data_IF_651178907906
#
_entry.id   IF_651178907906
#
_cell.length_a   1.000
_cell.length_b   1.000
_cell.length_c   1.000
_cell.angle_alpha   90.00
_cell.angle_beta   90.00
_cell.angle_gamma   90.00
#
_symmetry.space_group_name_H-M   'P 1'
#
loop_
_entity.id
_entity.type
_entity.pdbx_description
1 polymer ?
#
# COMPACT_ATOMS: atom_id res chain seq x y z
N UNK A 1 -3.75 0.09 34.88
CA UNK A 1 -3.07 0.71 34.95
C UNK A 1 -1.55 1.20 33.92
N UNK A 2 -2.29 1.57 32.47
CA UNK A 2 -1.16 1.53 31.59
C UNK A 2 -2.15 2.09 30.76
N UNK A 3 -2.20 3.22 29.96
CA UNK A 3 -3.05 4.18 29.14
C UNK A 3 -2.34 3.15 27.18
N UNK A 4 -3.09 2.71 26.78
CA UNK A 4 -3.25 2.49 25.61
C UNK A 4 -3.93 3.74 24.57
N UNK A 5 -2.66 5.02 23.82
CA UNK A 5 -3.25 5.77 23.30
C UNK A 5 -4.04 5.33 21.94
N UNK A 6 -4.97 5.43 21.94
CA UNK A 6 -5.60 5.07 20.18
C UNK A 6 -5.61 6.37 19.31
N UNK A 7 -5.01 6.07 18.70
CA UNK A 7 -4.95 7.34 17.37
C UNK A 7 -6.32 7.65 17.16
N UNK A 8 -6.54 9.10 17.72
CA UNK A 8 -7.90 9.30 16.76
C UNK A 8 -7.54 10.09 15.32
N UNK A 9 -8.00 9.04 14.37
CA UNK A 9 -8.35 10.05 13.38
C UNK A 9 -9.54 11.02 13.40
N UNK A 10 -9.10 12.16 12.71
CA UNK A 10 -10.21 13.05 12.14
C UNK A 10 -8.99 14.95 12.08
N UNK A 11 -8.88 14.89 11.31
CA UNK A 11 -9.22 15.78 10.43
C UNK A 11 -9.25 16.15 9.04
N UNK A 12 -10.00 14.97 8.65
CA UNK A 12 -9.97 14.40 7.28
C UNK A 12 -10.60 15.92 6.27
N UNK A 13 -10.05 16.13 5.25
CA UNK A 13 -10.87 17.26 4.30
C UNK A 13 -11.95 16.06 3.45
N UNK A 14 -12.94 15.55 4.42
CA UNK A 14 -13.62 15.05 4.25
C UNK A 14 -14.91 15.59 2.62
N UNK A 15 -14.76 14.90 1.49
CA UNK A 15 -15.31 15.36 0.65
C UNK A 15 -16.86 14.46 0.58
N UNK A 16 -18.04 14.79 0.76
CA UNK A 16 -19.19 14.15 0.50
C UNK A 16 -19.93 14.59 -0.66
N UNK A 17 -20.03 13.42 -1.36
CA UNK A 17 -21.01 13.28 -2.37
C UNK A 17 -22.46 13.31 -2.42
N UNK A 18 -23.22 14.08 -2.69
CA UNK A 18 -24.44 14.46 -2.82
C UNK A 18 -25.16 14.71 -1.51
N UNK A 19 -24.93 16.28 -1.04
CA UNK A 19 -25.17 16.84 -0.31
C UNK A 19 -26.53 17.30 -0.57
N UNK A 20 -27.66 17.01 0.49
CA UNK A 20 -29.08 17.82 0.14
C UNK A 20 -28.70 19.13 0.86
N UNK A 21 -29.12 20.38 0.62
CA UNK A 21 -29.38 21.38 1.49
C UNK A 21 -30.60 21.01 2.55
N UNK A 22 -30.09 21.76 3.57
CA UNK A 22 -31.72 21.54 4.85
C UNK A 22 -32.70 22.47 4.37
N UNK A 23 -34.04 22.15 4.08
CA UNK A 23 -35.32 22.84 3.80
C UNK A 23 -35.46 23.77 5.35
N UNK A 24 -35.52 25.15 4.98
CA UNK A 24 -35.63 26.13 5.85
C UNK A 24 -35.45 26.19 7.32
N UNK A 25 -33.82 26.09 7.57
CA UNK A 25 -33.49 25.90 8.81
C UNK A 25 -33.74 24.82 9.85
N UNK A 26 -34.22 23.76 9.51
CA UNK A 26 -34.51 22.52 10.35
C UNK A 26 -33.79 21.70 10.47
N UNK A 27 -34.07 20.68 11.31
CA UNK A 27 -32.74 19.44 10.53
C UNK A 27 -32.45 18.63 9.69
N UNK A 28 -31.70 17.91 9.71
CA UNK A 28 -31.63 17.14 8.44
C UNK A 28 -32.33 16.15 8.08
N UNK A 29 -33.11 15.79 7.52
CA UNK A 29 -34.70 14.34 7.37
C UNK A 29 -34.32 13.66 7.37
N UNK A 30 -32.70 13.41 6.60
CA UNK A 30 -31.78 11.75 6.84
C UNK A 30 -30.57 12.05 7.36
N UNK A 31 -29.81 11.14 7.81
CA UNK A 31 -28.25 11.35 7.33
C UNK A 31 -27.57 12.33 8.64
N UNK A 32 -26.06 12.65 8.29
CA UNK A 32 -25.66 12.99 9.93
C UNK A 32 -25.56 14.94 9.20
N UNK A 33 -25.57 15.84 9.85
CA UNK A 33 -25.38 17.28 9.12
C UNK A 33 -23.82 17.59 9.21
N UNK A 34 -23.10 17.87 8.22
CA UNK A 34 -21.45 18.67 8.10
C UNK A 34 -21.74 19.85 7.56
N UNK A 35 -20.85 20.72 7.99
CA UNK A 35 -20.71 22.09 7.78
C UNK A 35 -19.17 22.14 6.29
N UNK A 36 -19.83 22.48 4.94
CA UNK A 36 -18.71 22.43 4.05
C UNK A 36 -18.20 23.75 3.69
N UNK A 37 -16.79 24.04 3.94
CA UNK A 37 -16.64 25.01 3.02
C UNK A 37 -16.77 25.38 1.63
N UNK A 38 -17.43 24.32 0.73
CA UNK A 38 -17.70 25.03 -0.15
C UNK A 38 -18.73 23.87 -1.02
N UNK A 39 -19.95 24.08 -2.12
CA UNK A 39 -20.32 23.03 -2.48
C UNK A 39 -20.58 23.05 -4.12
N UNK A 40 -19.70 22.57 -4.72
CA UNK A 40 -19.53 22.29 -5.96
C UNK A 40 -19.45 20.93 -7.06
N UNK A 41 -19.78 21.23 -8.46
CA UNK A 41 -19.88 19.71 -8.88
C UNK A 41 -19.30 18.88 -9.07
N UNK A 42 -19.31 17.72 -9.21
CA UNK A 42 -18.36 16.64 -9.51
C UNK A 42 -17.62 16.35 -10.67
N UNK A 43 -18.19 17.13 -11.66
CA UNK A 43 -17.61 17.61 -12.45
C UNK A 43 -16.80 18.60 -13.02
N UNK A 44 -16.50 19.48 -11.84
CA UNK A 44 -15.86 20.82 -11.88
C UNK A 44 -14.37 20.51 -11.35
N UNK A 45 -13.14 20.57 -12.34
CA UNK A 45 -11.66 20.70 -12.05
C UNK A 45 -11.64 21.61 -10.82
N UNK A 46 -10.94 21.54 -9.26
CA UNK A 46 -10.16 19.81 -8.97
C UNK A 46 -11.11 18.48 -8.67
N UNK A 47 -12.59 18.75 -8.40
CA UNK A 47 -13.49 17.70 -7.56
C UNK A 47 -13.36 16.54 -8.05
N UNK A 48 -13.29 16.84 -9.25
CA UNK A 48 -13.12 15.54 -10.47
C UNK A 48 -12.31 14.63 -10.37
N UNK A 49 -10.95 15.11 -10.15
CA UNK A 49 -9.42 14.70 -9.84
C UNK A 49 -9.71 13.89 -8.27
N UNK A 50 -10.16 14.58 -7.37
CA UNK A 50 -10.30 13.83 -6.07
C UNK A 50 -10.76 12.57 -6.08
N UNK A 51 -12.13 12.74 -6.63
CA UNK A 51 -13.14 11.93 -6.86
C UNK A 51 -12.16 10.64 -7.59
N UNK A 52 -11.95 10.75 -8.73
CA UNK A 52 -11.34 9.57 -9.31
C UNK A 52 -10.30 8.95 -8.35
N UNK A 53 -9.31 9.73 -7.87
CA UNK A 53 -8.34 8.72 -6.81
C UNK A 53 -8.90 8.36 -5.91
N UNK A 54 -9.68 9.02 -5.28
CA UNK A 54 -10.46 7.91 -4.05
C UNK A 54 -10.99 6.83 -4.71
N UNK A 55 -11.14 6.92 -5.64
CA UNK A 55 -12.36 5.59 -6.47
C UNK A 55 -14.00 5.69 -6.54
N UNK A 56 -14.14 6.51 -6.29
CA UNK A 56 -15.58 6.92 -6.29
C UNK A 56 -16.04 7.90 -6.98
N UNK A 57 -16.94 6.95 -7.91
CA UNK A 57 -18.01 6.98 -8.97
C UNK A 57 -19.05 7.10 -8.63
N UNK A 58 -19.25 8.86 -9.03
CA UNK A 58 -20.72 9.66 -8.84
C UNK A 58 -20.92 9.89 -10.27
N UNK A 59 -22.50 10.65 -10.67
CA UNK A 59 -22.65 10.98 -11.74
C UNK A 59 -21.68 12.71 -11.69
N UNK A 60 -21.42 13.20 -13.11
CA UNK A 60 -21.24 14.41 -12.93
C UNK A 60 -21.75 15.70 -12.76
N UNK A 61 -23.01 15.71 -12.49
CA UNK A 61 -24.30 16.50 -12.13
C UNK A 61 -23.88 17.15 -10.54
N UNK A 62 -23.72 15.62 -9.99
CA UNK A 62 -23.92 15.33 -8.27
C UNK A 62 -23.08 16.73 -7.84
N UNK A 63 -23.42 17.60 -6.57
CA UNK A 63 -22.85 17.93 -5.75
C UNK A 63 -22.00 17.63 -4.81
N UNK A 64 -21.17 18.02 -4.20
CA UNK A 64 -20.16 17.26 -3.46
C UNK A 64 -19.69 18.85 -2.12
N UNK A 65 -19.60 18.30 -1.64
CA UNK A 65 -18.87 18.78 -0.66
C UNK A 65 -17.36 19.16 -0.01
N UNK A 66 -16.22 19.78 -0.28
CA UNK A 66 -15.42 19.76 0.11
C UNK A 66 -14.91 20.61 1.66
N UNK A 67 -14.19 20.27 2.26
CA UNK A 67 -13.27 20.66 3.51
C UNK A 67 -14.71 21.17 4.48
N UNK A 68 -15.28 19.57 4.60
CA UNK A 68 -16.76 19.30 5.66
C UNK A 68 -15.56 19.15 6.86
N UNK A 69 -16.98 19.80 7.90
CA UNK A 69 -16.17 18.73 9.41
C UNK A 69 -17.94 18.87 9.60
N UNK A 70 -17.93 17.77 10.43
CA UNK A 70 -19.32 17.44 11.07
C UNK A 70 -19.69 18.10 11.93
N UNK A 71 -21.47 18.47 12.21
CA UNK A 71 -22.05 18.99 13.24
C UNK A 71 -22.42 18.17 14.32
N UNK A 72 -22.37 18.52 15.42
CA UNK A 72 -23.44 17.79 16.37
C UNK A 72 -24.58 18.69 16.72
N UNK A 73 -26.10 18.14 16.54
CA UNK A 73 -26.87 18.91 16.59
C UNK A 73 -27.35 19.01 18.27
N UNK A 74 -26.64 20.29 18.86
CA UNK A 74 -26.92 20.35 19.84
C UNK A 74 -28.18 21.74 20.57
N UNK A 75 -29.06 20.67 20.66
CA UNK A 75 -30.59 21.43 21.70
C UNK A 75 -30.81 22.65 21.04
N UNK A 76 -30.70 23.49 20.37
CA UNK A 76 -31.57 24.62 19.69
C UNK A 76 -31.86 24.24 18.03
N UNK A 77 -32.52 24.08 17.38
CA UNK A 77 -33.05 23.72 16.02
C UNK A 77 -32.33 24.67 14.88
N UNK A 78 -31.06 25.18 15.22
CA UNK A 78 -30.06 26.05 13.97
C UNK A 78 -28.82 25.26 13.72
N UNK A 79 -28.36 25.53 13.00
CA UNK A 79 -27.20 24.62 12.52
C UNK A 79 -26.16 25.60 12.93
N UNK A 80 -24.91 25.88 13.78
CA UNK A 80 -23.94 26.91 14.15
C UNK A 80 -22.74 25.90 12.71
N UNK A 81 -23.19 26.92 11.71
CA UNK A 81 -22.30 27.03 10.49
C UNK A 81 -21.97 28.24 9.54
N UNK A 82 -20.53 28.64 9.96
CA UNK A 82 -19.92 29.48 8.95
C UNK A 82 -20.11 29.46 7.62
N UNK A 83 -20.27 27.94 7.00
CA UNK A 83 -19.92 27.89 5.72
C UNK A 83 -21.34 27.24 4.99
N UNK A 84 -21.31 26.08 4.46
CA UNK A 84 -22.54 25.65 3.28
C UNK A 84 -23.10 24.28 4.24
N UNK A 85 -24.22 24.40 5.34
CA UNK A 85 -24.89 23.04 6.20
C UNK A 85 -25.18 22.42 4.94
N UNK A 86 -25.02 20.87 4.91
CA UNK A 86 -25.18 19.99 4.20
C UNK A 86 -25.66 18.80 4.58
N UNK A 87 -26.74 17.98 4.69
CA UNK A 87 -26.99 16.76 4.74
C UNK A 87 -26.52 15.39 4.09
N UNK A 88 -25.80 14.83 4.75
CA UNK A 88 -24.78 13.14 4.26
C UNK A 88 -25.36 12.14 4.47
N UNK A 89 -25.20 11.20 3.60
CA UNK A 89 -25.78 9.70 3.97
C UNK A 89 -24.28 9.17 3.18
N UNK A 90 -24.29 7.42 4.21
CA UNK A 90 -22.86 6.84 3.70
C UNK A 90 -21.64 7.59 3.54
N UNK A 91 -21.30 8.00 4.91
CA UNK A 91 -19.81 8.76 4.92
C UNK A 91 -18.63 7.67 4.83
N UNK A 92 -18.82 6.34 5.36
CA UNK A 92 -18.14 5.60 5.01
C UNK A 92 -17.70 4.75 3.60
N UNK A 93 -16.55 5.31 2.92
CA UNK A 93 -15.69 4.56 2.13
C UNK A 93 -14.84 3.95 2.73
N UNK A 94 -14.63 2.87 2.64
CA UNK A 94 -13.30 2.16 2.88
C UNK A 94 -13.47 1.34 1.38
N UNK A 95 -12.16 1.57 1.21
CA UNK A 95 -11.83 0.72 -0.41
C UNK A 95 -11.87 -0.61 0.20
N UNK A 96 -12.67 -1.26 -0.31
CA UNK A 96 -13.24 -2.83 -0.30
C UNK A 96 -14.43 -3.13 -1.55
N UNK A 97 -13.94 -4.16 -2.70
CA UNK A 97 -14.75 -4.81 -3.37
C UNK A 97 -16.41 -4.60 -3.39
N UNK A 98 -16.87 -4.90 -4.68
CA UNK A 98 -17.97 -5.42 -5.15
C UNK A 98 -18.47 -6.72 -4.57
N UNK A 99 -18.89 -6.22 -3.45
CA UNK A 99 -20.04 -7.24 -2.54
C UNK A 99 -21.12 -8.07 -3.22
N UNK A 100 -21.18 -9.08 -3.14
CA UNK A 100 -22.50 -9.66 -3.67
C UNK A 100 -23.32 -10.18 -2.63
N UNK A 101 -24.47 -9.29 -2.88
CA UNK A 101 -25.65 -9.46 -1.47
C UNK A 101 -25.73 -11.12 -0.91
N UNK A 102 -25.53 -11.67 0.29
CA UNK A 102 -26.20 -12.94 0.56
C UNK A 102 -27.49 -12.67 1.35
N UNK A 103 -28.44 -13.39 0.72
CA UNK A 103 -29.68 -13.81 1.18
C UNK A 103 -29.51 -14.35 2.65
N UNK A 104 -30.00 -13.57 3.62
CA UNK A 104 -30.16 -14.38 5.14
C UNK A 104 -31.90 -14.84 5.04
N UNK A 105 -32.02 -16.13 5.22
CA UNK A 105 -32.41 -15.98 6.32
C UNK A 105 -32.87 -16.33 7.70
N UNK A 106 -34.21 -15.80 8.23
CA UNK A 106 -33.57 -15.47 9.61
C UNK A 106 -34.44 -16.68 10.35
N UNK A 107 -33.70 -17.84 11.79
CA UNK A 107 -35.05 -18.09 12.63
C UNK A 107 -35.18 -17.43 13.90
N UNK A 108 -35.79 -17.51 14.39
CA UNK A 108 -36.83 -16.86 15.52
C UNK A 108 -36.16 -16.51 17.14
N UNK A 109 -36.40 -16.13 17.79
CA UNK A 109 -35.70 -15.55 19.20
C UNK A 109 -35.76 -16.74 20.41
N UNK A 110 -35.18 -16.81 21.44
CA UNK A 110 -35.64 -17.29 22.32
C UNK A 110 -34.51 -16.29 23.44
N UNK A 111 -35.47 -15.68 24.30
CA UNK A 111 -35.37 -14.22 24.69
C UNK A 111 -35.55 -14.69 26.29
N UNK A 112 -33.47 -14.53 26.45
CA UNK A 112 -33.52 -14.10 27.41
C UNK A 112 -32.61 -12.77 27.93
N UNK A 113 -33.49 -12.22 29.49
CA UNK A 113 -33.58 -10.87 29.44
C UNK A 113 -32.74 -11.01 30.70
N UNK A 114 -31.37 -10.41 30.62
CA UNK A 114 -30.68 -9.62 31.63
C UNK A 114 -30.54 -8.04 31.40
N UNK A 115 -31.24 -7.29 32.24
CA UNK A 115 -31.16 -5.94 33.02
C UNK A 115 -29.83 -5.40 33.73
N UNK A 116 -28.90 -5.03 32.89
CA UNK A 116 -28.02 -4.25 33.50
C UNK A 116 -28.18 -3.13 33.29
N UNK A 117 -27.72 -2.56 35.18
CA UNK A 117 -28.27 -0.83 35.23
C UNK A 117 -27.22 -0.09 34.67
N UNK A 118 -27.19 0.99 34.14
CA UNK A 118 -26.42 1.94 33.48
C UNK A 118 -25.37 2.46 34.53
N UNK A 119 -24.41 2.61 34.91
CA UNK A 119 -23.17 3.29 35.38
C UNK A 119 -23.00 4.08 35.52
N UNK A 120 -22.73 5.76 35.66
CA UNK A 120 -22.80 7.11 34.61
C UNK A 120 -21.10 6.77 34.78
N UNK A 121 -20.75 7.01 32.86
CA UNK A 121 -19.67 7.33 32.04
C UNK A 121 -19.32 8.74 32.19
N UNK A 122 -18.00 9.27 32.59
CA UNK A 122 -18.20 10.95 32.99
C UNK A 122 -17.59 11.56 31.36
N UNK A 123 -19.05 12.53 31.18
CA UNK A 123 -18.54 13.30 29.83
C UNK A 123 -17.25 14.12 29.71
N UNK A 124 -16.44 13.26 28.42
CA UNK A 124 -15.26 13.80 27.65
C UNK A 124 -15.80 14.88 26.79
N UNK A 125 -15.59 15.71 27.06
CA UNK A 125 -15.94 17.38 26.43
C UNK A 125 -14.87 17.05 25.19
N UNK A 126 -15.21 16.77 24.02
CA UNK A 126 -14.37 17.30 22.93
C UNK A 126 -14.94 18.60 22.38
N UNK A 127 -14.19 19.51 22.80
CA UNK A 127 -14.05 20.72 22.00
C UNK A 127 -13.38 20.74 20.94
N UNK A 128 -13.45 20.79 20.00
CA UNK A 128 -12.46 21.51 18.86
C UNK A 128 -11.23 22.39 18.97
N UNK A 129 -10.30 23.18 18.58
CA UNK A 129 -9.10 23.52 18.59
C UNK A 129 -9.85 24.92 18.40
N UNK A 130 -9.81 25.72 19.12
CA UNK A 130 -10.07 27.46 18.72
C UNK A 130 -8.86 27.51 18.13
N UNK A 131 -9.00 28.91 17.52
CA UNK A 131 -8.25 29.30 16.35
C UNK A 131 -6.97 29.92 16.84
N UNK A 132 -6.80 30.44 18.40
CA UNK A 132 -5.35 29.83 19.15
C UNK A 132 -4.43 29.22 18.81
N UNK A 133 -4.85 27.70 18.72
CA UNK A 133 -3.91 27.05 18.58
C UNK A 133 -2.82 26.84 17.81
N UNK A 134 -3.47 27.16 16.51
CA UNK A 134 -2.33 26.87 15.24
C UNK A 134 -0.93 27.74 15.22
N UNK A 135 -1.67 29.16 15.70
CA UNK A 135 -0.74 30.57 15.94
C UNK A 135 -0.07 30.25 17.14
N UNK A 136 -0.54 28.74 18.26
CA UNK A 136 0.33 28.55 19.07
C UNK A 136 1.81 27.40 18.79
N UNK A 137 1.00 26.86 17.62
CA UNK A 137 1.65 25.51 17.17
C UNK A 137 2.71 26.51 15.91
N UNK A 138 2.52 27.39 15.26
CA UNK A 138 3.59 27.99 14.36
C UNK A 138 4.70 28.61 15.28
N UNK A 139 4.51 29.00 16.72
CA UNK A 139 5.78 29.90 17.71
C UNK A 139 6.20 28.40 18.10
N UNK A 140 5.86 26.79 18.13
CA UNK A 140 6.91 26.12 18.78
C UNK A 140 7.57 24.87 17.36
N UNK A 141 6.99 25.51 16.96
CA UNK A 141 7.72 24.47 15.28
C UNK A 141 9.40 25.27 14.98
N UNK A 142 10.36 24.49 14.68
CA UNK A 142 11.24 24.33 14.10
C UNK A 142 11.53 25.06 12.81
N UNK A 143 12.84 25.55 12.12
CA UNK A 143 12.86 25.93 11.05
C UNK A 143 13.82 24.66 10.27
N UNK A 144 13.44 24.59 9.50
CA UNK A 144 14.10 23.07 8.79
C UNK A 144 15.90 23.81 8.46
N UNK A 145 16.71 23.01 8.49
CA UNK A 145 18.24 23.97 8.45
C UNK A 145 18.35 24.31 6.53
N UNK A 146 17.94 23.24 5.88
CA UNK A 146 18.45 22.93 4.34
C UNK A 146 17.10 23.66 3.94
N UNK A 147 15.97 23.34 3.67
CA UNK A 147 14.84 23.82 3.11
C UNK A 147 14.22 25.10 3.76
N UNK A 148 14.81 26.29 3.94
CA UNK A 148 14.48 27.59 4.30
C UNK A 148 14.88 28.38 3.66
N UNK A 149 14.30 28.51 2.06
CA UNK A 149 14.47 29.55 1.12
C UNK A 149 14.45 30.97 1.13
N UNK A 150 15.30 31.74 1.09
CA UNK A 150 14.79 33.22 1.86
C UNK A 150 13.82 33.65 0.38
N UNK A 151 13.63 33.30 -0.66
CA UNK A 151 12.92 33.81 -1.75
C UNK A 151 11.41 32.54 -1.74
N UNK A 152 11.28 31.57 -0.69
CA UNK A 152 10.40 30.70 -0.97
C UNK A 152 9.21 31.30 -0.63
N UNK A 153 7.98 31.34 -1.57
CA UNK A 153 6.62 31.33 -1.40
C UNK A 153 5.66 30.69 -0.94
N UNK A 154 5.80 29.55 -0.08
CA UNK A 154 5.03 29.07 0.86
C UNK A 154 5.90 28.41 2.24
N UNK A 155 5.44 28.20 2.88
CA UNK A 155 5.71 27.57 4.56
C UNK A 155 4.48 26.80 4.39
N UNK A 156 5.31 24.93 4.32
CA UNK A 156 4.62 23.68 5.09
C UNK A 156 4.73 23.70 6.01
N UNK A 157 3.69 23.35 6.87
CA UNK A 157 4.01 22.70 8.26
C UNK A 157 3.76 21.70 8.62
N UNK A 158 4.88 20.54 8.56
CA UNK A 158 4.69 19.33 8.81
C UNK A 158 5.53 18.46 10.34
N UNK A 159 4.62 18.11 11.03
CA UNK A 159 4.77 17.92 12.25
C UNK A 159 5.21 18.88 13.36
N UNK A 160 6.60 19.25 13.76
CA UNK A 160 7.24 20.66 14.63
C UNK A 160 8.06 21.19 13.79
N UNK A 161 7.91 21.32 12.59
CA UNK A 161 9.27 21.49 11.51
C UNK A 161 8.53 21.96 10.20
N UNK A 162 9.12 23.32 10.43
CA UNK A 162 8.54 24.24 8.99
C UNK A 162 9.96 24.33 7.53
N UNK A 163 8.65 24.31 6.54
CA UNK A 163 9.66 24.10 5.17
C UNK A 163 9.90 25.74 4.44
N UNK A 164 10.24 26.49 4.24
CA UNK A 164 9.86 27.50 3.34
C UNK A 164 10.37 27.40 2.51
N UNK A 165 9.49 26.75 0.86
CA UNK A 165 10.00 26.38 -0.42
C UNK A 165 9.23 26.81 -1.23
N UNK A 166 8.70 27.06 -2.71
CA UNK A 166 8.88 27.30 -3.57
C UNK A 166 7.23 26.85 -4.47
N UNK A 167 6.20 27.18 -4.57
CA UNK A 167 4.88 27.05 -4.92
C UNK A 167 5.24 26.30 -5.92
N UNK A 168 6.33 27.13 -6.95
CA UNK A 168 5.98 26.84 -8.40
C UNK A 168 6.42 25.44 -8.65
N UNK A 169 8.12 25.08 -7.67
CA UNK A 169 8.51 23.60 -7.93
C UNK A 169 7.49 22.44 -7.43
N UNK A 170 6.79 23.25 -5.93
CA UNK A 170 5.84 22.18 -5.66
C UNK A 170 4.83 21.45 -6.75
N UNK A 171 3.83 22.72 -7.65
CA UNK A 171 3.03 23.05 -8.66
C UNK A 171 3.61 21.96 -9.59
N UNK A 172 4.65 22.24 -10.08
CA UNK A 172 5.02 21.64 -11.67
C UNK A 172 5.53 20.17 -11.43
N UNK A 173 5.96 19.90 -9.92
CA UNK A 173 6.10 18.47 -9.87
C UNK A 173 4.91 17.18 -9.28
N UNK A 174 3.85 18.22 -8.61
CA UNK A 174 2.75 17.49 -7.63
C UNK A 174 1.49 18.21 -8.56
N UNK A 175 0.93 16.98 -8.71
CA UNK A 175 -0.19 17.60 -9.37
C UNK A 175 -1.34 17.83 -8.39
N UNK A 176 -0.98 17.60 -7.28
CA UNK A 176 -1.78 17.27 -5.81
C UNK A 176 -2.02 19.10 -5.41
N UNK A 177 -0.51 19.81 -5.33
CA UNK A 177 -0.37 20.77 -5.22
C UNK A 177 -0.64 22.12 -6.04
N UNK A 178 -0.71 21.32 -6.87
CA UNK A 178 -1.55 22.44 -8.15
C UNK A 178 -2.72 23.05 -7.79
N UNK A 179 -3.57 21.41 -7.69
CA UNK A 179 -4.87 21.59 -7.29
C UNK A 179 -5.06 22.51 -5.86
N UNK A 180 -4.38 22.07 -4.72
CA UNK A 180 -4.00 22.53 -3.57
C UNK A 180 -4.36 24.39 -3.72
N UNK A 181 -3.73 24.78 -4.17
CA UNK A 181 -2.94 26.53 -4.72
C UNK A 181 -3.96 27.26 -5.57
N UNK A 182 -4.90 26.40 -6.54
CA UNK A 182 -5.92 26.79 -7.60
C UNK A 182 -6.89 27.04 -6.52
N UNK A 183 -7.57 26.34 -5.49
CA UNK A 183 -8.64 26.60 -4.73
C UNK A 183 -8.78 27.58 -3.88
N UNK A 184 -10.01 28.37 -4.19
CA UNK A 184 -9.87 29.54 -3.27
C UNK A 184 -9.84 29.80 -1.82
N UNK A 185 -8.80 29.94 -1.43
CA UNK A 185 -8.59 29.65 -0.04
C UNK A 185 -9.74 30.29 0.58
N UNK A 186 -10.43 30.24 1.93
CA UNK A 186 -11.03 30.68 2.42
C UNK A 186 -10.51 31.46 3.63
N UNK A 187 -10.71 32.57 4.06
CA UNK A 187 -9.50 33.67 4.58
C UNK A 187 -9.20 33.55 5.78
N UNK A 188 -9.99 32.57 6.66
CA UNK A 188 -10.15 31.61 7.70
C UNK A 188 -8.90 30.92 8.28
N UNK A 189 -8.20 30.17 7.32
CA UNK A 189 -8.03 28.85 7.88
C UNK A 189 -6.34 28.26 8.08
N UNK A 190 -5.80 29.76 7.40
CA UNK A 190 -3.83 29.63 7.03
C UNK A 190 -3.24 30.76 7.46
N UNK A 191 -2.37 30.94 8.89
CA UNK A 191 -1.79 31.54 9.38
C UNK A 191 -0.80 31.89 8.05
N UNK A 192 -0.72 33.33 8.19
CA UNK A 192 0.60 34.31 7.40
C UNK A 192 1.52 33.79 8.43
N UNK A 193 2.78 33.33 7.75
CA UNK A 193 4.18 34.11 8.65
C UNK A 193 5.31 34.52 7.89
N UNK A 194 5.97 35.62 7.87
CA UNK A 194 6.64 36.59 6.83
C UNK A 194 6.19 36.50 5.58
N UNK A 195 4.87 36.98 5.40
CA UNK A 195 4.46 37.10 4.62
C UNK A 195 4.07 36.20 3.55
N UNK A 196 4.13 34.95 4.08
CA UNK A 196 3.72 33.63 3.26
C UNK A 196 2.89 32.90 4.08
N UNK A 197 1.93 32.57 3.04
CA UNK A 197 0.94 31.63 3.15
C UNK A 197 1.43 30.06 3.90
N UNK A 198 0.77 29.65 5.68
CA UNK A 198 1.32 28.47 5.81
C UNK A 198 0.25 27.67 5.52
N UNK A 199 0.90 26.22 5.18
CA UNK A 199 -0.38 25.36 4.81
C UNK A 199 0.57 24.34 5.53
N UNK A 200 -0.08 23.46 6.47
CA UNK A 200 -0.37 22.18 7.44
C UNK A 200 -0.67 21.05 6.66
N UNK A 201 0.18 19.89 7.44
CA UNK A 201 0.33 19.07 5.90
C UNK A 201 0.78 18.01 7.15
N UNK A 202 -0.03 16.18 7.85
CA UNK A 202 -0.02 16.09 8.34
C UNK A 202 0.94 14.13 8.15
N UNK A 203 2.32 14.86 7.59
CA UNK A 203 2.81 14.07 6.90
C UNK A 203 4.24 14.01 7.86
N UNK A 204 5.38 12.90 7.52
CA UNK A 204 6.50 13.22 8.51
C UNK A 204 7.34 14.16 7.41
N UNK A 205 8.00 14.79 8.94
CA UNK A 205 9.27 15.54 8.23
C UNK A 205 10.07 15.07 7.51
N UNK A 206 10.86 13.61 8.00
CA UNK A 206 11.60 12.93 7.39
C UNK A 206 11.19 12.47 5.38
N UNK A 207 10.11 12.09 5.77
CA UNK A 207 9.23 11.82 4.37
C UNK A 207 9.64 13.11 3.91
N UNK A 208 9.01 14.06 3.84
CA UNK A 208 9.45 16.00 3.60
C UNK A 208 10.20 15.90 3.17
N UNK A 209 11.48 15.84 3.72
CA UNK A 209 12.91 16.22 3.70
C UNK A 209 12.95 15.10 2.15
N UNK A 210 12.88 14.38 2.52
CA UNK A 210 13.49 13.29 1.24
C UNK A 210 12.42 13.58 0.00
N UNK A 211 11.36 13.97 -0.17
CA UNK A 211 10.61 14.62 -1.19
C UNK A 211 11.42 15.75 -1.75
N UNK A 212 11.68 16.58 -0.93
CA UNK A 212 12.27 17.59 -1.08
C UNK A 212 13.76 18.00 -1.61
N UNK A 213 14.18 16.76 -0.88
CA UNK A 213 15.78 16.68 -1.30
C UNK A 213 15.21 15.95 -3.29
N UNK A 214 14.59 15.23 -3.44
CA UNK A 214 14.72 14.56 -4.70
C UNK A 214 13.93 15.44 -5.89
N UNK A 215 13.20 16.59 -5.24
CA UNK A 215 12.47 17.55 -6.45
C UNK A 215 13.70 18.73 -6.61
N UNK A 216 14.69 18.96 -5.10
CA UNK A 216 15.22 20.28 -5.84
C UNK A 216 16.79 19.75 -6.25
N UNK A 217 17.19 18.76 -5.80
CA UNK A 217 18.96 18.17 -6.34
C UNK A 217 18.49 17.15 -7.45
N UNK A 218 18.79 17.40 -8.63
CA UNK A 218 18.99 16.18 -9.54
C UNK A 218 19.62 15.06 -9.21
N UNK A 219 20.89 15.35 -8.81
CA UNK A 219 21.85 14.35 -8.34
C UNK A 219 21.40 13.65 -7.31
N UNK A 220 20.26 13.60 -6.37
CA UNK A 220 19.46 12.79 -5.30
C UNK A 220 20.11 11.67 -5.11
N UNK A 221 19.63 11.13 -6.24
CA UNK A 221 19.21 9.50 -6.76
C UNK A 221 20.38 8.76 -6.96
N UNK A 222 21.77 10.18 -7.47
CA UNK A 222 23.52 9.55 -8.09
C UNK A 222 23.57 9.08 -6.62
N UNK A 223 23.18 9.62 -4.93
CA UNK A 223 24.08 9.17 -4.04
C UNK A 223 23.42 7.93 -3.59
N UNK A 224 22.56 7.23 -4.34
CA UNK A 224 22.15 5.42 -4.14
C UNK A 224 23.35 4.85 -5.22
N UNK A 225 24.45 4.33 -4.72
CA UNK A 225 24.69 3.01 -5.60
C UNK A 225 24.10 2.11 -6.01
N UNK A 226 24.11 1.57 -7.03
CA UNK A 226 23.09 0.12 -7.63
C UNK A 226 23.45 -0.92 -6.95
N UNK A 227 24.46 -1.10 -6.18
CA UNK A 227 24.84 -2.08 -5.10
C UNK A 227 24.76 -1.99 -3.52
N UNK A 228 24.02 -0.79 -3.59
CA UNK A 228 23.45 -0.69 -1.99
C UNK A 228 22.73 -2.48 -1.53
N UNK A 229 23.24 -1.83 0.06
CA UNK A 229 22.14 -3.02 0.66
C UNK A 229 20.86 -2.59 0.62
N UNK A 230 19.71 -3.38 0.85
CA UNK A 230 18.16 -3.39 0.56
C UNK A 230 18.06 -2.92 1.81
N UNK A 231 18.65 -2.84 2.65
CA UNK A 231 18.60 -1.64 4.07
C UNK A 231 18.67 -0.26 3.75
N UNK A 232 19.55 0.10 3.56
CA UNK A 232 20.01 1.24 2.49
C UNK A 232 19.12 1.80 1.57
N UNK A 233 19.02 1.10 0.27
CA UNK A 233 17.67 1.12 -0.68
C UNK A 233 16.32 1.92 -0.03
N UNK A 234 15.86 0.67 0.66
CA UNK A 234 14.56 0.46 1.09
C UNK A 234 14.66 1.92 1.84
N UNK A 235 15.25 2.35 2.69
CA UNK A 235 15.29 3.40 3.56
C UNK A 235 15.46 4.74 2.69
N UNK A 236 15.73 5.08 1.87
CA UNK A 236 15.99 6.20 1.07
C UNK A 236 15.01 6.20 0.08
N UNK A 237 14.66 5.08 -0.32
CA UNK A 237 13.10 5.25 -1.21
C UNK A 237 11.53 5.18 -0.38
N UNK A 238 11.31 4.96 1.07
CA UNK A 238 10.30 4.94 1.57
C UNK A 238 9.71 6.44 1.52
N UNK A 239 10.16 7.94 1.76
CA UNK A 239 9.61 8.75 2.26
C UNK A 239 9.00 9.00 0.70
N UNK A 240 10.23 8.89 -0.23
CA UNK A 240 10.17 9.70 -1.56
C UNK A 240 8.75 8.96 -2.40
N UNK A 241 9.04 7.41 -1.95
CA UNK A 241 7.65 6.55 -2.74
C UNK A 241 6.43 6.76 -1.89
N UNK A 242 6.53 7.17 -0.45
CA UNK A 242 4.80 7.41 0.22
C UNK A 242 4.51 8.79 -0.25
N UNK A 243 5.32 10.02 -0.21
CA UNK A 243 5.01 11.02 -0.71
C UNK A 243 4.70 11.62 -2.42
N UNK A 244 5.33 10.54 -2.99
CA UNK A 244 5.39 10.94 -4.33
C UNK A 244 3.99 10.20 -4.81
N UNK A 245 3.42 8.78 -4.38
CA UNK A 245 2.72 8.78 -4.07
C UNK A 245 1.03 9.54 -3.77
N UNK A 246 1.35 10.05 -2.83
CA UNK A 246 0.11 10.72 -2.12
C UNK A 246 0.02 12.06 -2.90
N UNK A 247 0.94 12.43 -3.32
CA UNK A 247 1.01 13.92 -3.59
C UNK A 247 1.11 14.01 -5.65
N UNK A 248 1.08 12.54 -5.98
CA UNK A 248 0.69 12.83 -7.31
C UNK A 248 2.19 12.93 -8.24
N UNK A 249 3.28 12.69 -7.54
CA UNK A 249 4.64 12.94 -8.74
C UNK A 249 4.78 11.53 -9.12
N UNK A 250 4.54 11.38 -10.34
CA UNK A 250 4.59 10.28 -11.12
C UNK A 250 5.73 9.84 -11.74
N UNK A 251 6.57 10.59 -11.90
CA UNK A 251 8.12 10.90 -12.24
C UNK A 251 8.91 10.04 -11.14
N UNK A 252 9.20 10.98 -9.91
CA UNK A 252 9.58 9.98 -9.00
C UNK A 252 8.83 8.81 -8.39
N UNK A 253 7.79 8.51 -8.57
CA UNK A 253 7.26 7.09 -8.19
C UNK A 253 7.75 5.80 -9.18
N UNK A 254 7.57 5.90 -10.57
CA UNK A 254 7.75 5.52 -11.26
C UNK A 254 9.32 5.00 -10.94
N UNK A 255 10.67 6.13 -10.93
CA UNK A 255 11.78 6.23 -10.43
C UNK A 255 11.90 4.94 -9.04
N UNK A 256 11.40 5.44 -7.75
CA UNK A 256 11.17 4.45 -6.75
C UNK A 256 10.81 3.01 -7.01
N UNK A 257 10.16 3.04 -7.47
CA UNK A 257 9.26 1.86 -8.08
C UNK A 257 10.60 0.56 -8.48
N UNK A 258 11.07 1.58 -10.41
CA UNK A 258 12.06 0.61 -10.76
C UNK A 258 12.94 0.23 -9.64
N UNK A 259 13.39 1.46 -8.96
CA UNK A 259 14.76 1.00 -8.09
C UNK A 259 14.04 -0.33 -7.12
N UNK A 260 12.69 -0.30 -6.58
CA UNK A 260 12.54 -1.47 -6.08
C UNK A 260 12.21 -2.86 -6.37
N UNK A 261 11.57 -2.42 -7.69
CA UNK A 261 11.83 -4.13 -8.94
C UNK A 261 13.06 -4.47 -9.04
N UNK A 262 13.79 -3.88 -9.13
CA UNK A 262 15.41 -4.09 -9.34
C UNK A 262 16.18 -4.97 -8.11
N UNK A 263 15.76 -4.69 -6.89
CA UNK A 263 15.89 -5.74 -6.05
C UNK A 263 14.33 -6.86 -5.80
N UNK A 264 13.03 -6.70 -6.24
CA UNK A 264 11.90 -7.92 -6.22
C UNK A 264 11.80 -8.20 -8.03
N UNK A 265 12.56 -9.17 -8.12
CA UNK A 265 12.04 -10.06 -9.59
C UNK A 265 10.46 -10.01 -9.60
N UNK A 266 9.87 -9.06 -10.60
CA UNK A 266 8.55 -9.71 -11.08
C UNK A 266 8.57 -10.30 -12.09
N UNK A 267 9.26 -11.18 -12.80
CA UNK A 267 9.67 -11.89 -13.94
C UNK A 267 10.37 -13.20 -13.56
N UNK A 268 9.82 -14.48 -13.67
CA UNK A 268 10.52 -15.73 -14.06
C UNK A 268 12.42 -15.85 -13.98
N UNK A 269 12.39 -14.76 -15.43
CA UNK A 269 13.65 -14.55 -16.15
C UNK A 269 14.36 -13.77 -15.36
N UNK A 270 14.08 -12.33 -14.60
CA UNK A 270 14.61 -12.17 -13.31
C UNK A 270 15.17 -12.51 -12.37
N UNK A 271 13.89 -13.08 -11.70
CA UNK A 271 14.42 -14.00 -10.91
C UNK A 271 15.47 -15.06 -10.82
N UNK A 272 15.52 -16.11 -12.30
CA UNK A 272 16.91 -16.53 -12.46
C UNK A 272 17.81 -16.03 -12.75
N UNK A 273 18.18 -14.83 -13.30
CA UNK A 273 19.35 -14.03 -13.46
C UNK A 273 19.64 -13.70 -11.96
N UNK A 274 18.74 -12.91 -11.07
CA UNK A 274 19.19 -12.72 -9.73
C UNK A 274 19.90 -13.85 -8.71
N UNK A 275 19.43 -15.05 -9.34
CA UNK A 275 19.89 -16.15 -8.93
C UNK A 275 21.29 -16.58 -8.57
N UNK A 276 21.86 -16.23 -9.89
CA UNK A 276 23.02 -16.34 -10.62
C UNK A 276 23.79 -15.57 -10.03
N UNK A 277 23.40 -14.31 -10.16
CA UNK A 277 24.51 -13.30 -9.83
C UNK A 277 24.54 -13.14 -7.86
N UNK A 278 23.97 -13.81 -7.41
CA UNK A 278 24.01 -14.11 -5.71
C UNK A 278 25.31 -14.54 -5.49
N UNK A 279 25.57 -15.12 -5.93
CA UNK A 279 27.03 -15.89 -5.16
C UNK A 279 28.22 -15.20 -4.69
N UNK A 280 28.41 -13.84 -5.28
CA UNK A 280 29.25 -13.32 -5.42
C UNK A 280 28.96 -12.12 -3.49
N UNK A 281 27.27 -11.13 -3.51
CA UNK A 281 26.67 -10.90 -2.51
C UNK A 281 25.39 -10.70 -2.65
N UNK A 282 24.60 -11.50 -1.51
CA UNK A 282 23.29 -12.26 -1.28
C UNK A 282 22.85 -10.53 -1.44
N UNK A 283 21.89 -9.93 -1.76
CA UNK A 283 21.07 -9.10 -2.08
C UNK A 283 19.63 -9.58 -1.13
N UNK A 284 20.02 -10.03 -0.25
CA UNK A 284 18.45 -11.02 0.29
C UNK A 284 18.49 -9.67 1.22
N UNK A 285 16.47 -9.81 1.75
CA UNK A 285 16.33 -9.14 2.73
C UNK A 285 16.12 -9.26 4.05
N UNK A 286 16.77 -8.75 4.81
CA UNK A 286 16.57 -9.16 5.73
C UNK A 286 14.84 -9.69 7.05
N UNK A 287 14.94 -10.44 7.59
CA UNK A 287 12.99 -10.69 8.02
C UNK A 287 12.72 -9.28 8.41
N UNK A 288 13.11 -8.50 9.25
CA UNK A 288 12.42 -7.04 9.21
C UNK A 288 12.27 -6.43 8.14
N UNK A 289 13.34 -6.42 7.00
CA UNK A 289 13.08 -5.40 6.17
C UNK A 289 12.20 -5.51 4.99
N UNK A 290 11.64 -7.46 4.69
CA UNK A 290 10.58 -7.83 4.25
C UNK A 290 8.78 -7.34 4.92
N UNK A 291 9.38 -7.36 6.19
CA UNK A 291 7.84 -7.20 6.62
C UNK A 291 7.65 -5.00 6.21
N UNK A 292 8.48 -5.14 6.18
CA UNK A 292 8.91 -3.54 5.93
C UNK A 292 8.39 -3.32 4.54
N UNK A 293 9.16 -3.85 3.77
CA UNK A 293 8.62 -3.68 2.43
C UNK A 293 7.52 -4.20 1.96
N UNK A 294 6.77 -5.22 2.36
CA UNK A 294 4.95 -5.76 2.45
C UNK A 294 4.69 -4.36 2.58
N UNK A 295 4.72 -3.98 4.03
CA UNK A 295 3.61 -2.45 4.12
C UNK A 295 3.93 -1.46 3.48
N UNK A 296 5.32 -0.65 2.61
CA UNK A 296 5.36 -0.46 2.22
C UNK A 296 4.61 -0.24 0.99
N UNK A 297 4.79 -1.30 0.11
CA UNK A 297 4.52 -1.99 -1.41
C UNK A 297 3.14 -1.77 -0.87
N UNK A 298 2.01 -1.83 0.15
CA UNK A 298 0.84 -1.81 0.33
C UNK A 298 0.08 -0.66 0.36
N UNK A 299 0.78 0.67 1.59
CA UNK A 299 0.78 1.66 1.41
C UNK A 299 0.90 2.44 0.21
N UNK A 300 2.21 2.49 -0.65
CA UNK A 300 2.27 2.77 -1.78
C UNK A 300 1.54 2.81 -3.26
N UNK A 301 0.68 1.31 -2.82
CA UNK A 301 -0.10 0.25 -3.94
C UNK A 301 0.86 0.15 -5.15
N UNK A 302 1.77 -0.79 -5.11
CA UNK A 302 3.14 -0.95 -5.71
C UNK A 302 2.29 -3.09 -5.61
N UNK A 303 1.36 -3.18 -6.05
CA UNK A 303 0.90 -4.40 -6.14
C UNK A 303 2.07 -6.12 -6.65
N UNK A 304 2.70 -5.44 -7.71
CA UNK A 304 3.76 -6.41 -8.72
C UNK A 304 4.69 -6.58 -7.35
N UNK A 305 4.72 -6.08 -6.89
CA UNK A 305 5.85 -6.32 -5.79
C UNK A 305 5.75 -7.32 -4.75
N UNK A 306 4.08 -7.61 -4.36
CA UNK A 306 3.74 -8.43 -3.22
C UNK A 306 3.99 -9.75 -3.53
N UNK A 307 3.99 -10.34 -4.40
CA UNK A 307 3.33 -11.80 -4.63
C UNK A 307 5.19 -12.57 -4.02
N UNK A 308 6.11 -11.75 -4.62
CA UNK A 308 7.44 -12.25 -4.01
C UNK A 308 7.81 -11.98 -2.88
N UNK A 309 7.66 -11.00 -2.58
CA UNK A 309 7.85 -10.69 -0.81
C UNK A 309 7.16 -11.33 -0.20
N UNK A 310 5.95 -11.81 -0.43
CA UNK A 310 5.31 -13.01 0.42
C UNK A 310 5.78 -14.48 0.38
N UNK A 311 6.29 -14.39 -1.06
CA UNK A 311 7.24 -16.08 -1.38
C UNK A 311 8.10 -16.26 -0.31
N UNK A 312 9.06 -14.49 -0.36
CA UNK A 312 10.03 -14.76 0.76
C UNK A 312 9.82 -14.68 2.14
N UNK A 313 8.54 -14.05 2.12
CA UNK A 313 8.09 -14.59 3.62
C UNK A 313 7.23 -15.66 4.31
N UNK A 314 6.69 -16.39 3.09
CA UNK A 314 6.64 -17.67 3.87
C UNK A 314 7.76 -18.70 4.08
N UNK A 315 9.13 -18.12 3.72
CA UNK A 315 10.26 -18.96 4.12
C UNK A 315 10.76 -18.82 5.23
N UNK A 316 10.43 -18.21 6.15
CA UNK A 316 11.39 -17.62 7.32
C UNK A 316 10.69 -18.47 8.22
N UNK A 317 10.83 -18.71 9.74
CA UNK A 317 10.67 -19.31 10.55
C UNK A 317 9.04 -19.07 11.00
N UNK A 318 7.94 -20.06 11.41
CA UNK A 318 6.81 -19.77 12.16
C UNK A 318 6.74 -18.73 13.02
N UNK A 319 7.87 -19.10 14.26
CA UNK A 319 7.82 -18.67 14.95
C UNK A 319 8.41 -16.62 14.79
N UNK A 320 9.12 -16.21 13.33
CA UNK A 320 9.49 -14.52 13.17
C UNK A 320 8.01 -14.39 12.30
N UNK A 321 7.06 -15.28 11.59
CA UNK A 321 6.21 -14.76 10.83
C UNK A 321 5.36 -14.41 11.94
N UNK A 322 4.84 -15.13 13.41
CA UNK A 322 4.05 -14.79 14.11
C UNK A 322 4.52 -14.19 15.18
N UNK A 323 5.66 -13.76 15.37
CA UNK A 323 5.84 -12.85 16.26
C UNK A 323 4.97 -11.41 16.22
N UNK A 324 4.84 -10.98 17.34
CA UNK A 324 3.88 -9.85 17.55
C UNK A 324 4.71 -8.83 17.52
N UNK A 325 5.16 -7.56 17.15
CA UNK A 325 5.49 -6.81 16.78
C UNK A 325 5.11 -5.57 15.75
N UNK A 326 4.43 -4.29 16.47
CA UNK A 326 3.60 -3.32 15.77
C UNK A 326 4.73 -2.72 14.25
N UNK A 327 5.46 -3.16 14.34
CA UNK A 327 6.29 -2.68 12.51
C UNK A 327 6.09 -3.79 11.92
N UNK A 328 5.85 -4.80 12.22
CA UNK A 328 5.85 -5.98 11.02
C UNK A 328 4.10 -5.90 10.36
N UNK A 329 3.90 -6.81 9.78
CA UNK A 329 2.71 -6.91 8.64
C UNK A 329 1.56 -6.88 9.66
N UNK A 330 0.47 -6.75 9.32
CA UNK A 330 -0.99 -7.30 9.72
C UNK A 330 -1.22 -8.38 9.94
N UNK A 331 -2.44 -8.57 10.97
CA UNK A 331 -2.42 -10.55 11.33
C UNK A 331 -3.33 -11.18 10.07
N UNK A 332 -3.89 -10.23 8.97
CA UNK A 332 -4.43 -10.98 7.60
C UNK A 332 -3.51 -11.04 6.96
N UNK A 333 -2.42 -10.26 6.75
CA UNK A 333 -1.08 -11.02 6.12
C UNK A 333 -0.50 -12.10 6.52
N UNK A 334 -0.09 -11.98 7.81
CA UNK A 334 0.55 -13.41 8.42
C UNK A 334 -0.34 -14.57 8.56
N UNK A 335 -1.63 -14.48 8.11
CA UNK A 335 -2.64 -15.38 7.85
C UNK A 335 -2.41 -16.03 6.49
N UNK A 336 -2.41 -15.26 5.50
CA UNK A 336 -1.86 -15.21 3.87
C UNK A 336 -0.71 -15.96 3.91
N UNK A 337 0.61 -15.37 4.15
CA UNK A 337 1.76 -16.32 4.87
C UNK A 337 1.65 -17.57 4.91
N UNK A 338 0.96 -17.79 6.30
CA UNK A 338 0.69 -19.04 6.44
C UNK A 338 0.16 -19.79 5.50
N UNK A 339 -0.64 -19.36 4.80
CA UNK A 339 -1.88 -20.02 4.09
C UNK A 339 -0.99 -20.86 2.91
N UNK A 340 -0.52 -19.33 2.12
CA UNK A 340 0.59 -19.16 1.18
C UNK A 340 1.36 -19.97 0.85
N UNK A 341 2.11 -20.75 2.68
CA UNK A 341 3.40 -21.07 2.76
C UNK A 341 2.70 -22.80 2.52
N UNK A 342 1.36 -23.08 3.24
CA UNK A 342 1.18 -24.47 2.95
C UNK A 342 1.19 -25.04 1.39
N UNK A 343 -0.23 -24.25 0.11
CA UNK A 343 0.16 -23.85 -1.12
C UNK A 343 1.27 -24.25 -1.35
N UNK A 344 2.49 -23.33 -1.32
CA UNK A 344 3.78 -23.18 -2.00
C UNK A 344 4.13 -24.89 -1.81
N UNK A 345 4.39 -25.34 -0.02
CA UNK A 345 4.32 -26.88 -0.15
C UNK A 345 4.15 -27.93 -0.99
N UNK A 346 2.52 -27.57 -1.36
CA UNK A 346 2.36 -28.67 -1.99
C UNK A 346 2.18 -28.16 -3.53
N UNK A 347 2.52 -27.22 -4.04
CA UNK A 347 2.86 -26.60 -5.48
C UNK A 347 4.66 -27.56 -5.47
N UNK A 348 5.46 -27.00 -4.40
CA UNK A 348 7.14 -27.87 -4.52
C UNK A 348 6.97 -29.03 -5.01
N UNK A 349 5.57 -30.08 -3.75
CA UNK A 349 5.52 -31.40 -4.21
C UNK A 349 4.72 -31.61 -5.86
N UNK A 350 3.94 -31.09 -5.89
CA UNK A 350 3.21 -31.39 -7.23
C UNK A 350 3.86 -30.82 -8.60
N UNK A 351 4.41 -29.27 -8.66
CA UNK A 351 4.86 -28.95 -9.62
C UNK A 351 6.36 -29.27 -9.94
N UNK A 352 7.33 -28.43 -9.51
CA UNK A 352 8.40 -28.00 -9.50
C UNK A 352 9.29 -29.68 -8.89
N UNK A 353 9.52 -30.31 -7.92
CA UNK A 353 9.93 -31.24 -7.66
C UNK A 353 8.93 -32.70 -7.74
N UNK A 354 7.98 -32.81 -8.43
CA UNK A 354 6.48 -34.06 -9.02
C UNK A 354 7.70 -34.98 -9.27
N UNK A 355 8.46 -35.42 -10.09
CA UNK A 355 9.63 -36.15 -9.99
C UNK A 355 10.27 -36.63 -9.40
N UNK A 356 10.06 -35.98 -7.99
CA UNK A 356 10.67 -36.87 -6.57
C UNK A 356 9.74 -38.13 -6.49
N UNK A 357 8.66 -37.80 -6.01
CA UNK A 357 7.07 -38.71 -5.86
C UNK A 357 6.36 -39.56 -6.68
N UNK A 358 6.19 -38.66 -8.28
CA UNK A 358 6.07 -39.33 -9.25
C UNK A 358 7.27 -39.91 -10.29
N UNK A 359 7.99 -40.55 -10.48
CA UNK A 359 9.01 -40.66 -11.49
C UNK A 359 8.61 -41.85 -12.23
N UNK A 360 8.62 -40.89 -13.53
CA UNK A 360 8.38 -41.77 -14.24
C UNK A 360 9.44 -41.79 -15.93
N UNK A 361 9.91 -42.59 -16.35
CA UNK A 361 11.09 -43.15 -16.96
C UNK A 361 10.75 -41.79 -18.58
N UNK A 362 11.99 -41.39 -18.95
CA UNK A 362 12.25 -40.77 -20.25
C UNK A 362 11.53 -41.69 -21.66
N UNK A 363 10.12 -41.17 -22.28
CA UNK A 363 9.67 -41.58 -23.27
C UNK A 363 11.05 -42.77 -24.37
N UNK A 364 12.34 -41.93 -23.89
CA UNK A 364 13.42 -42.56 -24.77
C UNK A 364 14.72 -43.22 -23.88
N UNK A 365 13.70 -43.62 -22.90
CA UNK A 365 14.74 -44.44 -21.49
C UNK A 365 15.27 -45.46 -22.65
N UNK A 366 16.67 -46.03 -22.30
CA UNK A 366 17.14 -47.10 -22.96
C UNK A 366 17.27 -48.76 -21.86
N UNK A 367 17.35 -47.73 -20.72
CA UNK A 367 16.98 -48.93 -19.80
C UNK A 367 16.28 -48.84 -18.50
N UNK A 368 14.59 -49.36 -19.54
CA UNK A 368 13.54 -48.34 -18.82
C UNK A 368 12.98 -49.85 -17.56
N UNK A 369 13.36 -50.73 -17.56
CA UNK A 369 13.38 -52.09 -16.23
C UNK A 369 14.13 -51.70 -15.45
N UNK A 370 15.23 -50.94 -15.82
CA UNK A 370 16.18 -50.30 -14.40
C UNK A 370 15.82 -48.87 -13.60
N UNK A 371 15.71 -48.08 -14.63
CA UNK A 371 15.01 -46.96 -14.20
C UNK A 371 13.63 -46.76 -14.15
N UNK A 372 12.18 -47.44 -14.27
CA UNK A 372 11.10 -47.91 -13.60
C UNK A 372 11.64 -48.40 -12.30
N UNK A 373 12.47 -49.48 -11.86
CA UNK A 373 12.30 -49.88 -10.44
C UNK A 373 13.59 -49.03 -9.80
N UNK A 374 14.31 -47.45 -10.11
CA UNK A 374 15.01 -46.73 -9.23
C UNK A 374 14.47 -46.60 -8.21
N UNK A 375 14.83 -46.84 -7.22
CA UNK A 375 14.56 -45.98 -5.83
C UNK A 375 15.19 -44.69 -5.58
N UNK A 376 15.92 -44.29 -6.34
CA UNK A 376 16.78 -42.96 -6.05
C UNK A 376 16.03 -41.86 -6.17
N UNK A 377 14.99 -41.27 -7.24
CA UNK A 377 14.10 -40.45 -6.76
C UNK A 377 13.01 -40.34 -6.10
N UNK A 378 12.71 -41.19 -5.81
CA UNK A 378 11.69 -41.89 -4.11
C UNK A 378 12.51 -41.53 -2.89
N UNK A 379 13.94 -41.92 -2.85
CA UNK A 379 14.99 -41.69 -1.79
C UNK A 379 15.71 -40.05 -1.81
N UNK A 380 15.55 -39.68 -2.80
CA UNK A 380 16.08 -38.24 -2.62
C UNK A 380 14.64 -37.11 -2.48
N UNK A 381 13.64 -37.78 -2.23
CA UNK A 381 12.13 -37.13 -1.66
C UNK A 381 12.63 -35.99 0.15
N UNK A 382 13.73 -36.89 0.78
CA UNK A 382 14.28 -36.68 2.13
C UNK A 382 14.58 -35.05 1.75
N UNK A 383 15.03 -34.62 0.19
CA UNK A 383 15.25 -33.04 0.38
C UNK A 383 13.83 -32.00 0.67
N UNK A 384 12.64 -32.78 0.37
CA UNK A 384 11.33 -31.88 0.69
C UNK A 384 10.83 -32.07 1.67
N UNK A 385 11.37 -33.41 2.75
CA UNK A 385 11.27 -33.33 4.27
C UNK A 385 11.80 -32.13 4.81
N UNK A 386 13.31 -31.99 4.55
CA UNK A 386 14.22 -31.17 5.03
C UNK A 386 13.69 -29.72 4.89
N UNK A 387 13.66 -29.31 2.91
CA UNK A 387 12.60 -28.08 2.94
C UNK A 387 11.27 -27.89 3.72
N UNK A 388 10.59 -28.87 4.73
CA UNK A 388 8.97 -28.79 4.76
C UNK A 388 9.24 -27.78 5.78
N UNK A 389 9.86 -26.80 6.37
CA UNK A 389 10.37 -25.84 7.29
C UNK A 389 9.89 -24.87 6.94
N UNK A 390 10.34 -24.59 5.82
CA UNK A 390 10.76 -23.33 4.50
C UNK A 390 10.48 -24.15 3.27
N UNK A 391 9.37 -23.80 2.54
CA UNK A 391 9.34 -24.50 1.42
C UNK A 391 9.76 -23.84 0.02
N UNK A 392 10.88 -24.10 -0.95
CA UNK A 392 11.07 -23.19 -1.91
C UNK A 392 11.24 -23.97 -3.03
N UNK A 393 10.37 -24.00 -3.44
CA UNK A 393 9.75 -24.61 -5.07
C UNK A 393 10.80 -24.21 -5.99
N UNK A 394 11.24 -22.90 -6.16
CA UNK A 394 11.99 -22.22 -6.98
C UNK A 394 13.25 -22.81 -6.73
N UNK A 395 13.52 -23.57 -6.15
CA UNK A 395 15.23 -23.69 -6.23
C UNK A 395 15.88 -24.54 -6.99
N UNK A 396 16.66 -24.18 -7.61
CA UNK A 396 17.24 -25.42 -8.75
C UNK A 396 17.63 -26.67 -8.05
N UNK A 397 17.41 -27.80 -8.01
CA UNK A 397 17.53 -29.06 -7.87
C UNK A 397 18.87 -29.44 -8.50
N UNK A 398 20.19 -29.77 -7.50
CA UNK A 398 21.28 -29.82 -8.02
C UNK A 398 21.97 -31.53 -7.78
N UNK A 399 21.26 -32.36 -6.80
CA UNK A 399 21.68 -33.76 -6.86
C UNK A 399 20.79 -34.36 -7.86
N UNK A 400 21.29 -34.22 -9.28
CA UNK A 400 20.95 -35.12 -9.90
C UNK A 400 21.74 -36.43 -10.50
N UNK A 401 22.85 -36.36 -9.83
CA UNK A 401 23.71 -37.53 -10.01
C UNK A 401 23.48 -38.90 -8.94
N UNK A 402 22.72 -38.14 -7.70
CA UNK A 402 22.30 -39.14 -6.82
C UNK A 402 21.38 -40.04 -6.75
N UNK A 403 20.34 -39.61 -8.25
CA UNK A 403 19.09 -40.26 -8.90
C UNK A 403 19.29 -41.56 -9.18
N UNK A 404 20.97 -42.16 -9.31
CA UNK A 404 21.02 -43.21 -9.79
C UNK A 404 20.62 -43.87 -11.35
N UNK A 405 19.32 -42.58 -12.01
CA UNK A 405 18.86 -43.44 -13.36
C UNK A 405 19.61 -42.77 -14.92
N UNK A 406 19.13 -43.06 -15.48
CA UNK A 406 20.10 -43.17 -16.87
C UNK A 406 19.96 -41.64 -17.28
N UNK A 407 20.97 -41.26 -18.35
CA UNK A 407 21.44 -39.87 -18.46
C UNK A 407 19.70 -39.05 -18.91
N UNK A 408 19.19 -39.78 -20.15
CA UNK A 408 18.09 -39.56 -20.69
C UNK A 408 16.76 -39.43 -19.86
N UNK A 409 16.81 -39.80 -18.60
CA UNK A 409 15.90 -39.61 -17.68
C UNK A 409 16.45 -38.51 -16.61
N UNK A 410 17.38 -38.68 -16.35
CA UNK A 410 17.53 -37.22 -15.66
C UNK A 410 17.49 -36.22 -16.64
N UNK A 411 17.84 -36.19 -18.08
CA UNK A 411 17.21 -35.03 -18.92
C UNK A 411 15.84 -34.63 -19.19
N UNK A 412 15.17 -35.60 -18.91
CA UNK A 412 13.46 -35.58 -18.64
C UNK A 412 13.44 -35.16 -17.76
N UNK A 413 13.74 -35.62 -16.32
CA UNK A 413 13.34 -34.79 -14.81
C UNK A 413 13.70 -33.62 -14.72
N UNK A 414 14.64 -33.05 -15.44
CA UNK A 414 15.36 -31.69 -15.21
C UNK A 414 14.15 -30.86 -15.72
N UNK A 415 13.64 -31.05 -17.06
CA UNK A 415 13.10 -30.24 -17.49
C UNK A 415 11.59 -29.96 -16.92
N UNK A 416 11.28 -31.36 -16.29
CA UNK A 416 9.85 -31.21 -15.65
C UNK A 416 10.18 -30.45 -14.60
N UNK A 417 11.72 -30.36 -14.06
CA UNK A 417 11.72 -29.74 -12.70
C UNK A 417 11.55 -28.13 -12.77
N UNK A 418 12.46 -27.90 -14.28
CA UNK A 418 12.32 -26.25 -14.77
C UNK A 418 11.08 -25.86 -15.21
N UNK A 419 10.06 -26.40 -15.70
CA UNK A 419 8.47 -26.36 -16.33
C UNK A 419 7.85 -26.13 -15.01
N UNK A 420 8.34 -27.26 -14.24
CA UNK A 420 7.60 -27.11 -13.22
C UNK A 420 7.58 -25.88 -11.61
N UNK A 421 9.05 -25.37 -12.09
CA UNK A 421 9.45 -23.46 -11.33
C UNK A 421 8.74 -22.53 -11.75
N UNK A 422 8.77 -22.84 -13.37
CA UNK A 422 7.96 -21.61 -14.26
C UNK A 422 6.58 -21.74 -13.75
N UNK A 423 6.14 -22.93 -13.58
CA UNK A 423 4.43 -23.00 -13.35
C UNK A 423 4.18 -22.51 -12.22
N UNK A 424 5.14 -22.83 -10.89
CA UNK A 424 4.94 -22.36 -9.74
C UNK A 424 5.19 -20.61 -9.80
N UNK A 425 6.10 -20.26 -10.63
CA UNK A 425 5.80 -18.86 -10.46
C UNK A 425 5.00 -18.13 -11.22
N UNK A 426 4.38 -18.50 -11.89
CA UNK A 426 3.10 -17.81 -12.85
C UNK A 426 1.72 -18.09 -11.40
N UNK A 427 1.86 -19.20 -11.18
CA UNK A 427 0.55 -19.15 -10.20
C UNK A 427 0.97 -18.75 -8.97
N UNK A 428 2.05 -17.91 -8.45
CA UNK A 428 2.78 -17.52 -7.35
C UNK A 428 1.54 -16.45 -6.58
N UNK A 429 1.03 -15.57 -7.56
CA UNK A 429 -0.25 -14.56 -7.32
C UNK A 429 -0.96 -15.39 -6.18
N UNK A 430 -1.81 -16.42 -7.17
CA UNK A 430 -3.05 -16.92 -6.65
C UNK A 430 -2.52 -17.74 -5.03
N UNK A 431 -0.76 -18.18 -4.75
CA UNK A 431 -1.13 -18.83 -3.80
C UNK A 431 -1.27 -18.09 -2.48
N UNK A 432 -1.09 -16.73 -3.00
CA UNK A 432 -0.80 -15.47 -1.84
C UNK A 432 -2.38 -14.81 -1.59
N UNK A 433 -3.30 -15.21 -2.42
CA UNK A 433 -4.99 -14.77 -2.86
C UNK A 433 -4.96 -13.48 -2.99
N UNK A 434 -4.08 -13.18 -4.15
CA UNK A 434 -3.89 -11.84 -5.17
C UNK A 434 -4.25 -12.45 -6.58
N UNK A 435 -4.39 -11.39 -6.95
CA UNK A 435 -4.54 -11.76 -8.73
C UNK A 435 -3.62 -11.98 -9.45
N UNK A 436 -3.72 -12.34 -10.82
CA UNK A 436 -2.92 -12.81 -11.70
C UNK A 436 -1.95 -11.47 -12.19
N UNK A 437 -0.69 -12.22 -12.24
CA UNK A 437 0.50 -11.24 -12.60
C UNK A 437 -0.15 -10.19 -13.83
N UNK A 438 -0.65 -10.26 -14.66
CA UNK A 438 -1.46 -9.60 -15.67
C UNK A 438 -2.31 -8.63 -14.96
N UNK A 439 -3.44 -8.74 -14.01
CA UNK A 439 -3.75 -7.86 -13.63
C UNK A 439 -3.03 -6.60 -12.26
N UNK A 440 -2.38 -7.44 -11.79
CA UNK A 440 -1.48 -7.06 -10.96
C UNK A 440 -0.40 -5.94 -11.80
N UNK A 441 -0.03 -6.32 -12.84
CA UNK A 441 0.72 -5.35 -13.83
C UNK A 441 -0.10 -4.28 -14.23
N UNK A 442 -1.49 -4.12 -15.04
CA UNK A 442 -2.50 -3.56 -15.38
C UNK A 442 -2.54 -2.24 -14.17
N UNK A 443 -2.65 -3.09 -13.05
CA UNK A 443 -3.07 -1.91 -11.58
C UNK A 443 -1.89 -0.76 -11.69
N UNK A 444 -1.09 -1.75 -11.84
CA UNK A 444 0.43 -0.85 -11.21
C UNK A 444 0.16 0.14 -12.42
N UNK A 445 0.45 0.08 -13.65
CA UNK A 445 0.21 1.11 -14.66
C UNK A 445 -0.57 1.96 -14.59
N UNK A 446 -1.99 1.69 -14.54
CA UNK A 446 -2.97 2.45 -13.68
C UNK A 446 -2.46 3.64 -12.89
N UNK A 447 -1.81 3.60 -11.94
CA UNK A 447 -1.29 3.85 -10.84
C UNK A 447 -0.48 4.61 -11.62
N UNK A 448 0.16 4.10 -12.22
CA UNK A 448 1.38 5.37 -12.72
C UNK A 448 1.46 6.25 -13.66
N UNK A 449 -0.04 6.10 -14.47
CA UNK A 449 -0.42 7.00 -15.45
C UNK A 449 -1.33 8.08 -15.61
N UNK A 450 -1.09 9.55 -15.31
CA UNK A 450 -1.02 10.30 -15.81
C UNK A 450 -0.65 10.93 -16.89
N UNK A 451 -0.83 11.25 -18.35
CA UNK A 451 -0.03 11.36 -19.08
C UNK A 451 1.20 10.83 -20.09
N UNK A 452 0.34 9.96 -21.19
CA UNK A 452 0.99 9.84 -22.02
C UNK A 452 0.31 9.64 -23.21
N UNK A 453 -0.72 10.19 -23.13
CA UNK A 453 -1.80 9.72 -24.48
C UNK A 453 -1.62 11.20 -24.76
N UNK A 454 -0.71 12.03 -25.33
CA UNK A 454 -0.88 13.04 -25.95
C UNK A 454 -0.07 13.58 -26.45
N UNK A 455 1.02 12.96 -26.70
CA UNK A 455 2.11 13.45 -28.17
C UNK A 455 2.73 12.08 -29.14
N UNK A 456 1.53 11.35 -30.02
CA UNK A 456 1.27 10.96 -31.12
C UNK A 456 0.07 11.01 -32.09
N UNK A 457 -0.18 11.87 -32.19
CA UNK A 457 -1.18 12.71 -33.44
C UNK A 457 -0.92 13.69 -33.88
N UNK A 458 0.37 13.63 -34.52
CA UNK A 458 0.47 15.44 -35.57
C UNK A 458 1.24 15.58 -36.14
#
# INVERSE_FOLDING_TARGET
MRLGIVSLLSLATTIVAAPQFPPNGEKCPYGYPSCCGDVVRASQSPVKILLGLLGVVVNPDTLVGVSCTPITVIGTGAFDCIGNPVCCENNSFSMARKDVEPKTHSPPPIGHKIERKPTPEPELLIRSPPISTTKLLLKTAERHKKFWFYDGSIILHVEDTLFRVHKTVLSTHCEMFETLFSLPQSESREGTLEGCTVVQLQDSAEDMTDLLNALYYSSHFDTLHADADPAIMLRFISGILRLSTKYLNYTLRRKCIRILTSYIPTTFSEYNLHQYHSHSHPRRFKSDLLMHAIKLAKETNVPTALPYLFYCTARLSTQRILRDDPNDIDWRDKTICQVGRERLRHAEMSLSHSFLLGFFPAPNCRTLALCSNARGPHAAWRVLETSGKAPHPLRPYTKWADLNICEECVYYSKKLHDDGREAVWSCMPALFEMDSWEVLKKRQELSDSSEDNLLDVG
#
